data_IF_709199773098
#
_entry.id   IF_709199773098
#
_cell.length_a   1.000
_cell.length_b   1.000
_cell.length_c   1.000
_cell.angle_alpha   90.00
_cell.angle_beta   90.00
_cell.angle_gamma   90.00
#
_symmetry.space_group_name_H-M   'P 1'
#
loop_
_entity.id
_entity.type
_entity.pdbx_description
1 polymer ?
#
# COMPACT_ATOMS: atom_id res chain seq x y z
N UNK A 1 56.62 -63.01 30.67
CA UNK A 1 57.75 -63.10 31.50
C UNK A 1 57.84 -61.65 32.09
N UNK A 2 58.20 -61.70 33.14
CA UNK A 2 58.95 -59.89 33.64
C UNK A 2 57.63 -59.48 34.41
N UNK A 3 57.47 -59.91 35.68
CA UNK A 3 57.18 -58.77 36.84
C UNK A 3 58.61 -58.06 37.06
N UNK A 4 58.57 -57.14 37.50
CA UNK A 4 59.40 -55.86 37.68
C UNK A 4 58.80 -54.84 39.00
N UNK A 5 58.90 -54.94 40.31
CA UNK A 5 59.05 -54.66 41.93
C UNK A 5 59.46 -53.53 41.83
N UNK A 6 59.22 -52.34 41.60
CA UNK A 6 59.37 -51.12 42.20
C UNK A 6 58.08 -50.72 43.13
N UNK A 7 58.35 -50.32 44.50
CA UNK A 7 59.77 -50.22 45.28
C UNK A 7 59.19 -48.56 45.86
N UNK A 8 58.95 -48.27 47.10
CA UNK A 8 58.75 -47.50 48.14
C UNK A 8 59.57 -46.10 47.76
N UNK A 9 58.78 -44.62 47.59
CA UNK A 9 59.58 -43.92 47.64
C UNK A 9 57.84 -42.87 48.30
N UNK A 10 57.83 -43.33 49.46
CA UNK A 10 56.88 -42.18 50.14
C UNK A 10 58.15 -40.75 50.61
N UNK A 11 57.68 -39.50 50.11
CA UNK A 11 58.50 -38.57 50.57
C UNK A 11 57.49 -37.56 51.46
N UNK A 12 57.15 -37.68 52.44
CA UNK A 12 56.34 -36.97 53.39
C UNK A 12 56.37 -35.54 53.28
N UNK A 13 57.97 -35.13 52.96
CA UNK A 13 57.93 -33.90 53.10
C UNK A 13 57.41 -32.95 51.58
N UNK A 14 57.11 -33.16 50.82
CA UNK A 14 56.00 -32.61 49.62
C UNK A 14 54.46 -32.84 50.25
N UNK A 15 54.18 -33.28 51.08
CA UNK A 15 52.35 -33.51 51.25
C UNK A 15 52.26 -32.68 52.08
N UNK A 16 53.15 -31.73 53.12
CA UNK A 16 53.36 -30.86 54.16
C UNK A 16 53.07 -30.00 53.08
N UNK A 17 54.05 -29.50 52.28
CA UNK A 17 54.10 -28.12 51.53
C UNK A 17 52.88 -27.57 50.82
N UNK A 18 51.99 -28.54 50.66
CA UNK A 18 50.37 -29.06 49.94
C UNK A 18 49.07 -28.70 50.54
N UNK A 19 49.66 -28.75 51.97
CA UNK A 19 48.16 -28.53 53.15
C UNK A 19 48.26 -27.66 53.66
N UNK A 20 49.46 -26.81 53.80
CA UNK A 20 49.34 -24.90 53.64
C UNK A 20 49.16 -24.23 52.84
N UNK A 21 49.01 -24.87 51.58
CA UNK A 21 48.09 -23.92 50.12
C UNK A 21 46.85 -24.16 50.13
N UNK A 22 46.44 -24.97 51.05
CA UNK A 22 44.51 -25.13 50.53
C UNK A 22 44.28 -24.65 51.61
N UNK A 23 44.36 -23.10 51.70
CA UNK A 23 43.79 -21.98 53.33
C UNK A 23 43.95 -20.83 52.28
N UNK A 24 44.29 -20.48 51.52
CA UNK A 24 44.60 -19.44 50.86
C UNK A 24 43.28 -19.06 49.33
N UNK A 25 42.65 -19.85 48.75
CA UNK A 25 42.24 -19.97 47.94
C UNK A 25 40.46 -20.05 47.97
N UNK A 26 40.11 -20.60 49.09
CA UNK A 26 38.55 -20.19 49.59
C UNK A 26 38.23 -18.77 50.04
N UNK A 27 38.84 -17.91 50.39
CA UNK A 27 38.70 -16.74 50.34
C UNK A 27 38.86 -15.83 49.79
N UNK A 28 39.41 -16.16 48.99
CA UNK A 28 39.52 -15.36 46.88
C UNK A 28 38.50 -15.39 46.55
N UNK A 29 37.72 -16.10 46.25
CA UNK A 29 36.52 -16.23 45.27
C UNK A 29 35.16 -15.67 45.53
N UNK A 30 35.25 -15.66 47.38
CA UNK A 30 33.69 -14.91 48.28
C UNK A 30 33.82 -13.37 47.99
N UNK A 31 34.31 -13.16 47.19
CA UNK A 31 33.99 -11.06 47.41
C UNK A 31 34.51 -10.80 45.86
N UNK A 32 33.77 -11.07 44.57
CA UNK A 32 33.58 -10.51 43.82
C UNK A 32 32.42 -10.60 42.96
N UNK A 33 31.47 -11.56 43.53
CA UNK A 33 29.94 -11.81 42.70
C UNK A 33 29.12 -11.50 43.65
N UNK A 34 28.95 -9.87 42.98
CA UNK A 34 27.82 -9.12 43.50
C UNK A 34 26.64 -9.49 42.39
N UNK A 35 26.44 -10.27 43.05
CA UNK A 35 24.90 -10.93 41.94
C UNK A 35 23.87 -9.55 41.70
N UNK A 36 24.20 -8.69 40.94
CA UNK A 36 23.14 -8.12 40.21
C UNK A 36 21.41 -8.02 41.20
N UNK A 37 21.51 -7.17 41.87
CA UNK A 37 19.93 -6.67 42.19
C UNK A 37 19.10 -6.29 41.74
N UNK A 38 18.12 -8.01 41.13
CA UNK A 38 17.41 -7.57 39.98
C UNK A 38 15.93 -6.79 40.93
N UNK A 39 16.20 -6.19 40.12
CA UNK A 39 14.74 -4.95 40.42
C UNK A 39 13.68 -5.15 39.88
N UNK A 40 12.78 -6.64 40.33
CA UNK A 40 11.35 -6.67 39.30
C UNK A 40 10.37 -5.41 39.46
N UNK A 41 10.62 -4.56 38.53
CA UNK A 41 9.41 -3.57 38.21
C UNK A 41 8.16 -4.32 37.90
N UNK A 42 7.08 -4.15 39.12
CA UNK A 42 5.70 -4.05 38.84
C UNK A 42 5.19 -3.97 36.95
N UNK A 43 4.96 -4.85 36.59
CA UNK A 43 4.18 -4.26 35.13
C UNK A 43 2.90 -3.88 35.46
N UNK A 44 2.86 -2.18 34.97
CA UNK A 44 1.88 -1.33 34.81
C UNK A 44 1.39 -1.74 33.42
N UNK A 45 0.20 -1.41 33.22
CA UNK A 45 -0.59 -1.59 31.90
C UNK A 45 -0.62 -0.12 31.04
N UNK A 46 -0.34 -0.21 29.73
CA UNK A 46 0.12 0.96 29.19
C UNK A 46 -1.15 1.55 29.24
N UNK A 47 -1.47 2.92 29.39
CA UNK A 47 -2.44 3.86 29.41
C UNK A 47 -3.43 3.34 27.95
N UNK A 48 -4.31 3.36 28.07
CA UNK A 48 -5.33 2.89 26.88
C UNK A 48 -5.25 3.69 25.91
N UNK A 49 -4.09 3.77 24.94
CA UNK A 49 -3.99 5.19 23.55
C UNK A 49 -4.51 5.02 22.69
N UNK A 50 -5.40 5.91 21.91
CA UNK A 50 -5.83 5.30 20.21
C UNK A 50 -4.64 4.92 19.80
N UNK A 51 -5.17 4.03 18.80
CA UNK A 51 -3.70 3.71 17.74
C UNK A 51 -3.40 4.85 17.02
N UNK A 52 -3.70 5.71 16.47
CA UNK A 52 -3.79 6.58 15.54
C UNK A 52 -3.07 7.98 16.65
N UNK A 53 -3.25 8.49 17.67
CA UNK A 53 -2.52 8.83 18.87
C UNK A 53 -1.58 8.50 18.79
N UNK A 54 -0.84 7.62 19.39
CA UNK A 54 0.38 6.28 19.68
C UNK A 54 1.19 6.60 18.26
N UNK A 55 0.78 6.04 17.55
CA UNK A 55 1.50 6.07 16.17
C UNK A 55 2.14 7.82 15.93
N UNK A 56 1.11 8.55 15.95
CA UNK A 56 1.48 10.14 15.57
C UNK A 56 2.79 10.57 16.78
N UNK A 57 2.45 10.41 17.92
CA UNK A 57 3.23 10.63 19.30
C UNK A 57 4.86 9.61 19.35
N UNK A 58 5.26 8.42 18.41
CA UNK A 58 5.87 8.01 17.93
C UNK A 58 6.41 8.14 16.69
N UNK A 59 5.92 9.30 15.90
CA UNK A 59 6.67 9.90 14.97
C UNK A 59 6.43 8.63 14.07
N UNK A 60 6.05 7.40 13.79
CA UNK A 60 6.09 6.22 12.99
C UNK A 60 5.71 6.56 11.53
N UNK A 61 6.50 6.23 10.47
CA UNK A 61 6.41 6.66 9.59
C UNK A 61 5.86 5.79 9.06
N UNK A 62 5.14 6.06 7.70
CA UNK A 62 3.96 5.62 6.97
C UNK A 62 4.66 4.70 5.89
N UNK A 63 4.59 3.42 5.81
CA UNK A 63 4.88 2.36 4.82
C UNK A 63 4.57 3.03 3.83
N UNK A 64 5.43 3.12 2.26
CA UNK A 64 5.26 3.68 1.10
C UNK A 64 4.19 2.36 1.03
N UNK A 65 3.15 2.93 -0.26
CA UNK A 65 1.96 2.49 -0.59
C UNK A 65 1.56 2.37 -2.13
N UNK A 66 1.29 3.76 -2.49
CA UNK A 66 1.27 4.02 -4.45
C UNK A 66 2.34 4.29 -5.17
N UNK A 67 3.66 4.72 -4.43
CA UNK A 67 4.50 4.59 -4.97
C UNK A 67 5.68 3.21 -5.64
N UNK A 68 5.46 2.13 -4.61
CA UNK A 68 5.91 1.09 -4.66
C UNK A 68 4.81 0.09 -5.27
N UNK A 69 3.76 -0.11 -5.04
CA UNK A 69 2.50 -1.16 -5.55
C UNK A 69 2.72 -0.69 -7.47
N UNK A 70 2.46 -2.47 -7.68
CA UNK A 70 2.36 -2.85 -8.94
C UNK A 70 1.27 -2.23 -9.51
N UNK A 71 1.72 -1.50 -10.89
CA UNK A 71 0.03 -0.95 -11.46
C UNK A 71 -0.68 -2.54 -11.86
N UNK A 72 -1.42 -2.50 -11.40
CA UNK A 72 -2.34 -3.75 -12.25
C UNK A 72 -3.96 -2.76 -12.80
N UNK A 73 -4.21 -3.35 -13.92
CA UNK A 73 -5.01 -3.28 -14.87
C UNK A 73 -6.68 -2.98 -14.34
N UNK A 74 -6.43 -3.87 -12.98
CA UNK A 74 -7.67 -3.74 -12.02
C UNK A 74 -7.46 -2.49 -11.66
N UNK A 75 -6.53 -1.99 -10.88
CA UNK A 75 -6.35 -0.82 -9.87
C UNK A 75 -6.62 0.60 -11.10
N UNK A 76 -6.07 0.47 -12.49
CA UNK A 76 -5.75 1.76 -12.94
C UNK A 76 -7.54 1.42 -13.39
N UNK A 77 -8.48 0.62 -13.84
CA UNK A 77 -9.27 1.04 -14.25
C UNK A 77 -10.23 1.47 -13.10
N UNK A 78 -9.70 1.08 -12.23
CA UNK A 78 -10.82 2.12 -10.52
C UNK A 78 -11.15 2.80 -10.60
N UNK A 79 -9.42 3.58 -10.85
CA UNK A 79 -9.14 4.85 -10.64
C UNK A 79 -9.78 5.63 -12.21
N UNK A 80 -9.78 5.18 -13.12
CA UNK A 80 -10.09 5.41 -13.96
C UNK A 80 -11.40 5.81 -14.25
N UNK A 81 -12.39 5.01 -13.52
CA UNK A 81 -13.83 4.99 -13.30
C UNK A 81 -14.28 6.17 -12.70
N UNK A 82 -13.81 6.29 -11.68
CA UNK A 82 -13.57 7.98 -10.69
C UNK A 82 -13.46 8.68 -11.17
N UNK A 83 -12.07 9.03 -11.71
CA UNK A 83 -11.79 10.28 -12.50
C UNK A 83 -12.33 10.90 -13.69
N UNK A 84 -13.11 9.40 -14.55
CA UNK A 84 -14.14 9.76 -15.59
C UNK A 84 -15.49 10.20 -14.86
N UNK A 85 -15.66 9.51 -14.10
CA UNK A 85 -17.26 10.25 -13.46
C UNK A 85 -17.11 11.58 -12.43
N UNK A 86 -15.77 11.96 -12.43
CA UNK A 86 -15.30 13.38 -11.77
C UNK A 86 -15.63 14.36 -13.03
N UNK A 87 -15.06 14.14 -14.15
CA UNK A 87 -15.17 14.67 -15.21
C UNK A 87 -16.59 14.57 -15.94
N UNK A 88 -17.42 13.81 -15.87
CA UNK A 88 -18.85 13.63 -16.40
C UNK A 88 -19.90 14.57 -15.44
N UNK A 89 -19.45 14.59 -14.27
CA UNK A 89 -20.13 15.68 -13.02
C UNK A 89 -19.47 17.00 -12.89
N UNK A 90 -18.59 17.12 -13.60
CA UNK A 90 -17.83 18.51 -14.30
C UNK A 90 -18.44 18.99 -15.14
N UNK A 91 -18.81 18.78 -16.49
CA UNK A 91 -19.04 18.57 -17.39
C UNK A 91 -20.65 18.97 -17.16
N UNK A 92 -21.39 18.13 -16.49
CA UNK A 92 -23.00 18.62 -16.50
C UNK A 92 -23.14 19.72 -15.63
N UNK A 93 -22.03 19.63 -13.98
CA UNK A 93 -22.19 21.15 -13.57
C UNK A 93 -21.67 22.08 -13.89
N UNK A 94 -21.30 22.50 -14.83
CA UNK A 94 -20.39 23.54 -15.75
C UNK A 94 -21.31 24.13 -17.12
N UNK A 95 -22.50 22.81 -17.74
CA UNK A 95 -23.11 23.01 -18.55
C UNK A 95 -24.67 23.78 -17.68
N UNK A 96 -24.88 23.39 -16.71
CA UNK A 96 -25.50 23.69 -15.47
C UNK A 96 -25.93 25.05 -15.23
N UNK A 97 -24.77 25.10 -14.37
CA UNK A 97 -24.29 26.54 -14.11
C UNK A 97 -24.05 27.76 -15.19
N UNK A 98 -23.26 27.44 -16.57
CA UNK A 98 -23.28 28.21 -17.25
C UNK A 98 -24.71 28.80 -18.50
N UNK A 99 -25.82 27.77 -17.92
CA UNK A 99 -26.94 28.08 -18.57
C UNK A 99 -27.72 29.15 -17.95
N UNK A 100 -27.11 28.97 -16.37
CA UNK A 100 -27.58 30.23 -15.68
C UNK A 100 -26.80 31.61 -15.39
N UNK A 101 -25.97 31.37 -16.23
CA UNK A 101 -24.99 32.35 -15.32
C UNK A 101 -24.25 33.37 -17.13
N UNK A 102 -24.29 32.49 -17.79
CA UNK A 102 -24.44 33.48 -19.06
C UNK A 102 -25.15 34.32 -19.86
N UNK A 103 -24.58 35.20 -20.62
CA UNK A 103 -26.00 35.91 -21.01
C UNK A 103 -26.25 35.65 -22.09
N UNK A 104 -25.72 34.97 -22.69
CA UNK A 104 -26.66 33.93 -24.62
C UNK A 104 -26.70 32.69 -23.95
N UNK A 105 -27.99 32.19 -25.13
CA UNK A 105 -28.47 31.22 -25.09
C UNK A 105 -26.81 30.27 -25.97
N UNK A 106 -27.49 28.91 -25.93
CA UNK A 106 -26.63 27.49 -26.31
C UNK A 106 -26.21 28.14 -27.76
N UNK A 107 -26.80 28.34 -28.81
CA UNK A 107 -27.12 28.85 -29.99
C UNK A 107 -25.91 29.79 -30.48
N UNK A 108 -25.92 30.77 -29.69
CA UNK A 108 -24.67 31.64 -30.22
C UNK A 108 -23.57 30.81 -29.68
N UNK A 109 -23.26 30.09 -28.51
CA UNK A 109 -21.69 29.68 -28.11
C UNK A 109 -21.88 28.42 -29.64
N UNK A 110 -22.82 27.57 -30.26
CA UNK A 110 -22.37 27.29 -31.81
C UNK A 110 -22.32 27.69 -32.40
N UNK A 111 -22.85 28.87 -32.76
CA UNK A 111 -22.12 29.93 -34.13
C UNK A 111 -20.78 30.64 -33.98
N UNK A 112 -20.39 30.48 -32.49
CA UNK A 112 -18.80 30.97 -32.08
C UNK A 112 -18.49 29.90 -32.42
N UNK A 113 -18.25 29.02 -31.99
CA UNK A 113 -17.56 27.70 -32.44
C UNK A 113 -17.31 26.99 -33.85
N UNK A 114 -18.73 27.43 -34.51
CA UNK A 114 -18.79 27.21 -35.76
C UNK A 114 -17.55 28.07 -36.74
N UNK A 115 -18.04 29.26 -36.34
CA UNK A 115 -16.97 30.63 -36.89
C UNK A 115 -15.09 30.01 -36.36
N UNK A 116 -15.00 29.59 -35.47
CA UNK A 116 -13.79 29.17 -35.81
C UNK A 116 -13.12 28.79 -36.98
N UNK A 117 -14.05 27.97 -37.47
CA UNK A 117 -13.47 27.27 -38.99
C UNK A 117 -12.28 26.06 -38.81
N UNK A 118 -12.96 25.21 -37.66
CA UNK A 118 -12.02 24.53 -37.43
C UNK A 118 -11.97 23.17 -38.81
N UNK A 119 -11.02 21.97 -38.81
CA UNK A 119 -11.16 21.31 -39.27
C UNK A 119 -11.86 20.05 -39.23
N UNK A 120 -12.09 19.11 -39.91
CA UNK A 120 -13.39 18.01 -39.80
C UNK A 120 -12.67 17.02 -38.47
N UNK A 121 -11.40 16.87 -39.05
CA UNK A 121 -10.29 15.98 -37.86
C UNK A 121 -9.94 16.56 -36.55
N UNK A 122 -10.27 18.38 -36.38
CA UNK A 122 -10.00 18.40 -35.14
C UNK A 122 -11.15 18.76 -34.29
N UNK A 123 -12.00 18.68 -35.32
CA UNK A 123 -13.89 18.57 -34.49
C UNK A 123 -14.25 17.22 -33.79
N UNK A 124 -13.68 16.17 -34.94
CA UNK A 124 -13.78 14.53 -34.49
C UNK A 124 -13.25 14.41 -33.33
N UNK A 125 -11.71 14.85 -33.21
CA UNK A 125 -10.83 14.72 -31.67
C UNK A 125 -11.63 15.60 -30.50
N UNK A 126 -12.17 16.50 -30.95
CA UNK A 126 -12.96 17.64 -29.75
C UNK A 126 -14.13 16.74 -29.31
N UNK A 127 -14.53 16.23 -29.77
CA UNK A 127 -15.54 15.09 -30.12
C UNK A 127 -15.46 14.23 -29.39
N UNK A 128 -14.32 13.09 -29.77
CA UNK A 128 -13.92 12.12 -28.78
C UNK A 128 -13.06 12.30 -27.83
N UNK A 129 -12.76 13.50 -27.71
CA UNK A 129 -12.54 13.67 -26.03
C UNK A 129 -13.37 13.91 -24.91
N UNK A 130 -14.25 14.49 -25.34
CA UNK A 130 -15.71 14.94 -24.66
C UNK A 130 -16.74 13.27 -24.51
N UNK A 131 -16.53 12.59 -25.72
CA UNK A 131 -17.42 11.42 -25.65
C UNK A 131 -16.38 10.14 -24.82
N UNK A 132 -14.80 10.53 -25.00
CA UNK A 132 -14.21 8.92 -23.63
C UNK A 132 -14.64 9.44 -22.79
N UNK A 133 -15.05 9.84 -22.22
CA UNK A 133 -15.35 9.59 -20.38
C UNK A 133 -17.02 9.18 -20.28
N UNK A 134 -17.03 9.31 -21.25
CA UNK A 134 -18.75 9.05 -20.96
C UNK A 134 -19.03 7.42 -21.49
N UNK A 135 -18.43 7.22 -22.47
CA UNK A 135 -18.28 5.62 -23.32
C UNK A 135 -17.48 4.65 -22.48
N UNK A 136 -16.11 5.35 -21.47
CA UNK A 136 -16.31 4.67 -20.32
C UNK A 136 -16.58 3.99 -18.99
N UNK A 137 -16.94 5.81 -18.45
CA UNK A 137 -17.91 5.56 -16.99
C UNK A 137 -19.04 4.11 -17.27
N UNK A 138 -19.80 4.89 -18.71
CA UNK A 138 -20.41 3.87 -18.76
C UNK A 138 -20.31 2.47 -18.78
N UNK A 139 -19.43 1.81 -19.89
CA UNK A 139 -19.42 0.78 -20.36
C UNK A 139 -18.41 -0.10 -18.97
N UNK A 140 -17.86 0.71 -17.86
CA UNK A 140 -16.99 0.22 -17.05
C UNK A 140 -17.96 0.51 -16.02
N UNK A 141 -19.18 0.87 -15.90
CA UNK A 141 -19.95 1.04 -15.08
C UNK A 141 -21.25 -0.16 -15.02
N UNK A 142 -21.33 -0.54 -16.41
CA UNK A 142 -21.89 -2.25 -16.47
C UNK A 142 -21.77 -2.76 -15.65
N UNK A 143 -20.35 -2.73 -16.15
CA UNK A 143 -19.05 -3.90 -15.36
C UNK A 143 -19.24 -3.96 -13.94
N UNK A 144 -19.15 -2.51 -13.25
CA UNK A 144 -19.27 -2.90 -12.11
C UNK A 144 -21.10 -3.14 -11.27
N UNK A 145 -22.01 -3.32 -12.25
CA UNK A 145 -23.38 -3.15 -11.69
C UNK A 145 -23.26 -5.27 -11.96
N UNK A 146 -22.45 -5.40 -12.79
CA UNK A 146 -22.30 -7.10 -13.08
C UNK A 146 -21.76 -7.63 -11.57
N UNK A 147 -20.91 -7.19 -11.02
CA UNK A 147 -20.06 -7.41 -9.99
C UNK A 147 -20.57 -7.38 -8.83
N UNK A 148 -21.75 -5.92 -8.89
CA UNK A 148 -22.66 -5.67 -7.79
C UNK A 148 -23.89 -6.95 -7.30
N UNK A 149 -24.03 -7.73 -8.55
CA UNK A 149 -24.78 -9.31 -8.91
C UNK A 149 -23.94 -10.51 -8.05
N UNK A 150 -22.83 -10.24 -7.32
CA UNK A 150 -21.77 -11.20 -7.24
C UNK A 150 -21.35 -11.93 -8.84
N UNK A 151 -21.77 -11.67 -9.91
CA UNK A 151 -21.18 -12.33 -11.27
C UNK A 151 -19.46 -11.78 -11.37
N UNK A 152 -19.04 -12.80 -12.25
CA UNK A 152 -17.18 -12.77 -12.64
C UNK A 152 -16.44 -12.05 -12.08
N UNK A 153 -16.48 -12.36 -10.24
CA UNK A 153 -15.24 -12.04 -9.24
C UNK A 153 -14.10 -13.16 -9.64
N UNK A 154 -13.89 -13.99 -10.16
CA UNK A 154 -12.75 -14.40 -11.04
C UNK A 154 -11.75 -13.79 -11.31
N UNK A 155 -10.28 -14.09 -10.70
CA UNK A 155 -9.11 -13.03 -11.69
C UNK A 155 -9.25 -13.39 -12.92
N UNK A 156 -9.28 -14.30 -13.71
CA UNK A 156 -9.68 -14.65 -14.92
C UNK A 156 -10.68 -13.44 -15.61
N UNK A 157 -11.92 -13.62 -14.92
CA UNK A 157 -13.05 -13.00 -15.12
C UNK A 157 -13.00 -11.50 -15.06
N UNK A 158 -12.73 -10.75 -13.76
CA UNK A 158 -12.11 -9.89 -13.76
C UNK A 158 -10.91 -8.83 -14.80
N UNK A 159 -10.44 -9.68 -15.08
CA UNK A 159 -9.04 -9.19 -16.20
C UNK A 159 -9.83 -9.33 -17.77
N UNK A 160 -10.88 -10.91 -17.86
CA UNK A 160 -12.14 -10.65 -19.44
C UNK A 160 -12.69 -9.52 -19.78
N UNK A 161 -13.30 -9.37 -18.44
CA UNK A 161 -14.46 -8.22 -18.66
C UNK A 161 -13.89 -6.84 -18.74
N UNK A 162 -12.58 -7.21 -17.99
CA UNK A 162 -11.82 -5.76 -18.31
C UNK A 162 -11.07 -5.41 -19.51
N UNK A 163 -11.16 -6.55 -19.86
CA UNK A 163 -10.72 -6.06 -21.97
C UNK A 163 -12.23 -5.80 -22.64
N UNK A 164 -13.00 -6.74 -22.19
CA UNK A 164 -14.03 -6.42 -22.96
C UNK A 164 -14.59 -5.39 -23.16
N UNK A 165 -14.90 -4.71 -21.34
CA UNK A 165 -15.16 -2.95 -21.43
C UNK A 165 -14.41 -1.72 -22.09
N UNK A 166 -13.33 -2.32 -22.20
CA UNK A 166 -11.90 -1.83 -23.04
C UNK A 166 -12.32 -1.41 -24.22
N UNK A 167 -12.64 -2.31 -24.74
CA UNK A 167 -13.21 -2.15 -26.61
C UNK A 167 -14.26 -1.82 -26.79
N UNK A 168 -15.38 -2.13 -25.36
CA UNK A 168 -17.20 -1.09 -25.82
C UNK A 168 -16.88 -0.08 -25.43
N UNK A 169 -15.54 0.55 -24.29
CA UNK A 169 -15.32 1.61 -24.64
C UNK A 169 -14.90 2.86 -25.62
N UNK A 170 -13.99 2.37 -26.70
CA UNK A 170 -13.91 2.82 -28.17
C UNK A 170 -14.71 2.43 -28.78
N UNK A 171 -15.31 1.54 -28.95
CA UNK A 171 -16.85 1.35 -30.18
C UNK A 171 -17.76 2.38 -29.23
N UNK A 172 -18.20 2.79 -28.05
CA UNK A 172 -19.15 3.98 -27.92
C UNK A 172 -18.68 5.33 -28.03
N UNK A 173 -17.44 5.54 -27.97
CA UNK A 173 -16.21 6.62 -28.22
C UNK A 173 -16.51 7.25 -29.49
N UNK A 174 -15.89 6.11 -30.13
CA UNK A 174 -16.73 6.53 -31.42
C UNK A 174 -17.84 6.91 -32.59
N UNK A 175 -18.61 5.94 -32.00
CA UNK A 175 -19.99 5.99 -32.61
C UNK A 175 -20.61 7.96 -31.80
N UNK A 176 -20.10 7.91 -30.91
CA UNK A 176 -20.21 9.18 -30.50
C UNK A 176 -19.69 10.45 -31.06
N UNK A 177 -18.51 10.13 -31.78
CA UNK A 177 -17.62 11.25 -31.84
C UNK A 177 -18.02 11.26 -33.72
N UNK A 178 -18.45 10.33 -33.92
CA UNK A 178 -19.01 10.35 -34.93
C UNK A 178 -20.25 11.13 -35.88
N UNK A 179 -20.99 10.90 -34.64
CA UNK A 179 -22.43 11.51 -34.94
C UNK A 179 -22.38 13.29 -34.62
#
# INVERSE_FOLDING_TARGET
MAFYCCGRLINNSLLSKLSKSRLTIGKAYAQSAAVPKIIIKKYELPESENFDARNARLQRPLSPHLSIYKKQLTSILSITHRISGIMLSGYITALGVGALVLPNDVAHYITMIEGLNLSPATLFLLKAALAAPIGYHTANGIRHLYWDMAKGLTIREVYSTGYAMLAGTVAITFFLAAL
#
